data_IF_874297048439
#
_entry.id   IF_874297048439
#
_cell.length_a   1.000
_cell.length_b   1.000
_cell.length_c   1.000
_cell.angle_alpha   90.00
_cell.angle_beta   90.00
_cell.angle_gamma   90.00
#
_symmetry.space_group_name_H-M   'P 1'
#
loop_
_entity.id
_entity.type
_entity.pdbx_description
1 polymer ?
#
# COMPACT_ATOMS: atom_id res chain seq x y z
N UNK A 1 19.42 -6.88 3.17
CA UNK A 1 17.86 -7.14 2.68
C UNK A 1 17.24 -8.16 3.52
N UNK A 2 17.75 -9.10 3.44
CA UNK A 2 16.86 -10.52 3.98
C UNK A 2 16.81 -10.35 5.95
N UNK A 3 17.21 -9.41 6.42
CA UNK A 3 17.30 -9.14 8.19
C UNK A 3 16.16 -8.17 8.21
N UNK A 4 15.76 -7.46 7.36
CA UNK A 4 14.80 -6.30 7.11
C UNK A 4 13.18 -6.92 6.70
N UNK A 5 13.34 -7.39 5.33
CA UNK A 5 12.16 -8.51 5.24
C UNK A 5 11.55 -8.80 6.34
N UNK A 6 12.54 -9.83 7.09
CA UNK A 6 11.95 -10.58 8.58
C UNK A 6 11.30 -9.56 9.16
N UNK A 7 11.93 -8.86 9.66
CA UNK A 7 11.46 -7.79 10.47
C UNK A 7 9.71 -7.11 9.93
N UNK A 8 9.86 -6.79 8.78
CA UNK A 8 8.47 -6.32 8.54
C UNK A 8 7.37 -7.55 8.57
N UNK A 9 7.94 -8.60 7.88
CA UNK A 9 7.07 -10.14 7.77
C UNK A 9 6.51 -10.21 9.33
N UNK A 10 7.57 -9.56 10.20
CA UNK A 10 7.21 -10.06 11.93
C UNK A 10 6.31 -9.23 12.63
N UNK A 11 6.17 -7.54 12.08
CA UNK A 11 5.73 -7.11 12.14
C UNK A 11 4.53 -7.00 11.63
N UNK A 12 4.14 -6.98 10.08
CA UNK A 12 2.67 -7.43 9.64
C UNK A 12 1.81 -8.62 10.33
N UNK A 13 2.94 -9.74 10.38
CA UNK A 13 2.25 -10.95 11.10
C UNK A 13 1.57 -10.91 12.94
N UNK A 14 2.37 -10.03 13.95
CA UNK A 14 2.15 -9.44 14.84
C UNK A 14 1.07 -8.57 14.60
N UNK A 15 0.58 -7.33 13.80
CA UNK A 15 -0.40 -6.83 13.62
C UNK A 15 -1.88 -7.80 12.82
N UNK A 16 -1.26 -8.72 11.94
CA UNK A 16 -2.34 -9.32 11.95
C UNK A 16 -3.42 -10.43 12.85
N UNK A 17 -2.49 -11.08 13.74
CA UNK A 17 -3.08 -11.71 15.08
C UNK A 17 -3.34 -10.66 16.36
N UNK A 18 -3.80 -9.22 16.27
CA UNK A 18 -4.37 -8.43 16.53
C UNK A 18 -6.00 -7.85 15.73
N UNK A 19 -6.06 -8.64 15.34
CA UNK A 19 -7.14 -7.81 14.22
C UNK A 19 -8.55 -8.99 13.81
N UNK A 20 -8.03 -10.21 14.30
CA UNK A 20 -8.93 -11.12 14.40
C UNK A 20 -10.15 -10.82 14.78
N UNK A 21 -10.18 -9.92 15.63
CA UNK A 21 -11.67 -9.94 16.66
C UNK A 21 -12.51 -8.68 15.78
N UNK A 22 -13.79 -9.32 15.00
CA UNK A 22 -15.52 -9.00 14.78
C UNK A 22 -15.75 -7.25 14.09
N UNK A 23 -16.49 -7.93 13.66
CA UNK A 23 -17.32 -7.08 12.68
C UNK A 23 -17.55 -7.25 11.43
N UNK A 24 -18.79 -7.87 10.65
CA UNK A 24 -19.23 -7.96 9.11
C UNK A 24 -18.55 -7.21 8.40
N UNK A 25 -17.88 -8.24 7.33
CA UNK A 25 -16.85 -7.79 6.20
C UNK A 25 -17.82 -6.40 5.44
N UNK A 26 -17.17 -4.93 5.21
CA UNK A 26 -17.80 -4.53 4.82
C UNK A 26 -17.52 -4.53 3.09
N UNK A 27 -18.39 -4.24 2.44
CA UNK A 27 -18.38 -4.44 1.01
C UNK A 27 -17.70 -3.42 0.61
N UNK A 28 -16.64 -3.54 0.49
CA UNK A 28 -15.52 -2.83 -0.71
C UNK A 28 -15.22 -3.50 -1.56
N UNK A 29 -15.56 -2.53 -2.66
CA UNK A 29 -15.03 -3.13 -4.43
C UNK A 29 -13.67 -3.03 -4.56
N UNK A 30 -13.04 -3.92 -4.19
CA UNK A 30 -11.45 -4.07 -4.64
C UNK A 30 -11.21 -3.90 -5.69
N UNK A 31 -12.15 -4.54 -6.93
CA UNK A 31 -12.06 -4.22 -8.49
C UNK A 31 -11.72 -2.78 -8.31
N UNK A 32 -12.34 -1.75 -8.14
CA UNK A 32 -11.76 -0.12 -8.24
C UNK A 32 -10.54 -0.10 -7.43
N UNK A 33 -10.59 -0.55 -6.30
CA UNK A 33 -9.59 -0.46 -5.24
C UNK A 33 -8.06 -1.04 -6.34
N UNK A 34 -8.09 -1.99 -6.96
CA UNK A 34 -7.01 -2.15 -7.82
C UNK A 34 -7.20 -1.88 -9.11
N UNK A 35 -8.14 -0.89 -9.99
CA UNK A 35 -8.00 -0.40 -10.92
C UNK A 35 -7.24 0.96 -10.69
N UNK A 36 -7.45 1.46 -9.51
CA UNK A 36 -6.94 2.90 -9.76
C UNK A 36 -5.42 2.75 -8.98
N UNK A 37 -5.00 1.84 -8.33
CA UNK A 37 -3.70 1.03 -7.39
C UNK A 37 -2.71 2.27 -8.33
N UNK A 38 -2.82 1.65 -9.91
CA UNK A 38 -1.33 2.11 -10.70
C UNK A 38 -1.88 3.55 -10.37
N UNK A 39 -2.43 4.43 -10.51
CA UNK A 39 -2.99 5.67 -10.95
C UNK A 39 -2.12 6.49 -9.69
N UNK A 40 -2.56 5.65 -8.15
CA UNK A 40 -2.64 6.28 -7.26
C UNK A 40 -0.97 6.31 -6.63
N UNK A 41 -0.08 5.19 -7.18
CA UNK A 41 1.27 4.95 -7.12
C UNK A 41 1.65 5.96 -7.79
N UNK A 42 1.54 6.29 -8.92
CA UNK A 42 1.75 7.23 -10.09
C UNK A 42 1.66 8.81 -9.49
N UNK A 43 0.76 8.92 -8.95
CA UNK A 43 0.05 9.87 -8.07
C UNK A 43 1.55 10.02 -6.49
N UNK A 44 1.73 9.06 -6.03
CA UNK A 44 2.91 8.64 -4.71
C UNK A 44 4.51 9.25 -5.24
N UNK A 45 4.37 8.72 -6.53
CA UNK A 45 5.72 9.05 -7.27
C UNK A 45 5.71 10.66 -7.30
N UNK A 46 5.07 11.10 -8.79
CA UNK A 46 5.11 12.49 -8.24
C UNK A 46 5.05 13.45 -7.34
N UNK A 47 4.35 13.39 -6.05
CA UNK A 47 4.68 13.85 -4.92
C UNK A 47 6.03 13.30 -4.00
N UNK A 48 6.25 12.70 -4.23
CA UNK A 48 8.12 12.40 -3.70
C UNK A 48 8.61 12.83 -4.12
N UNK A 49 8.17 13.21 -5.59
CA UNK A 49 9.60 13.65 -6.47
C UNK A 49 9.29 14.97 -6.57
N UNK A 50 8.11 15.86 -6.25
CA UNK A 50 7.79 16.84 -5.92
C UNK A 50 8.42 17.51 -4.63
N UNK A 51 8.64 16.48 -3.18
CA UNK A 51 9.37 16.88 -2.29
C UNK A 51 10.43 16.76 -2.27
N UNK A 52 11.38 15.38 -3.26
CA UNK A 52 12.44 16.18 -3.82
C UNK A 52 13.20 17.00 -4.25
N UNK A 53 12.12 17.80 -5.07
CA UNK A 53 12.81 19.19 -5.38
C UNK A 53 12.63 19.63 -5.15
N UNK A 54 11.86 20.28 -3.73
CA UNK A 54 11.91 21.14 -2.30
C UNK A 54 13.02 21.12 -1.43
N UNK A 55 13.51 19.56 -1.52
CA UNK A 55 14.78 19.08 -0.38
C UNK A 55 15.26 18.43 -1.42
N UNK A 56 16.67 18.92 -1.88
CA UNK A 56 17.42 18.44 -2.67
C UNK A 56 18.54 17.37 -2.24
N UNK A 57 18.56 17.41 -0.99
CA UNK A 57 19.39 17.17 0.08
C UNK A 57 18.67 15.39 0.92
N UNK A 58 17.57 15.04 0.60
CA UNK A 58 17.38 13.64 0.91
C UNK A 58 17.96 12.47 -0.31
N UNK A 59 18.71 11.79 -0.05
CA UNK A 59 18.72 10.29 -1.05
C UNK A 59 18.37 9.05 -0.02
N UNK A 60 18.67 8.11 -0.79
CA UNK A 60 18.56 6.97 -0.53
C UNK A 60 17.59 6.49 0.48
N UNK A 61 17.25 6.22 1.68
CA UNK A 61 17.12 5.77 2.76
C UNK A 61 15.83 6.95 2.61
N UNK A 62 16.24 8.29 3.30
CA UNK A 62 15.37 9.39 3.11
C UNK A 62 14.46 9.04 2.50
N UNK A 63 14.27 9.13 0.82
CA UNK A 63 13.56 9.21 0.31
C UNK A 63 12.48 8.04 -0.01
N UNK A 64 13.41 6.78 0.40
CA UNK A 64 12.15 5.78 0.57
C UNK A 64 11.06 6.05 1.93
N UNK A 65 11.87 6.48 2.97
CA UNK A 65 10.69 6.98 4.07
C UNK A 65 9.88 7.98 3.79
N UNK A 66 10.22 8.62 3.06
CA UNK A 66 9.26 10.02 2.42
C UNK A 66 8.31 9.48 1.89
N UNK A 67 8.64 8.91 0.57
CA UNK A 67 7.58 8.15 0.02
C UNK A 67 5.86 7.37 0.73
N UNK A 68 6.91 6.75 1.98
CA UNK A 68 6.32 5.88 2.49
C UNK A 68 5.38 6.20 3.21
N UNK A 69 5.70 7.83 3.61
CA UNK A 69 4.83 8.92 4.34
C UNK A 69 3.83 8.84 3.41
N UNK A 70 4.52 9.55 2.31
CA UNK A 70 2.98 10.20 0.97
C UNK A 70 2.54 9.34 1.07
N UNK A 71 2.01 8.02 0.54
CA UNK A 71 1.45 6.96 0.50
C UNK A 71 0.46 6.87 1.46
N UNK A 72 0.83 6.61 2.71
CA UNK A 72 0.36 6.62 3.86
C UNK A 72 -0.89 7.75 4.47
N UNK A 73 -0.12 8.66 3.86
CA UNK A 73 -0.79 10.17 4.32
C UNK A 73 -1.68 10.10 3.57
N UNK A 74 -1.49 9.85 1.85
CA UNK A 74 -2.61 10.23 0.99
C UNK A 74 -3.81 9.27 1.31
N UNK A 75 -3.41 8.19 0.96
CA UNK A 75 -4.60 7.31 1.17
C UNK A 75 -5.52 7.47 2.88
N UNK A 76 -4.73 7.76 3.54
CA UNK A 76 -5.50 7.65 5.02
C UNK A 76 -6.17 8.97 5.15
N UNK A 77 -5.87 10.24 4.29
CA UNK A 77 -6.96 11.05 4.03
C UNK A 77 -7.79 10.74 2.86
N UNK A 78 -7.78 9.81 1.75
CA UNK A 78 -8.75 9.88 1.34
C UNK A 78 -9.67 8.84 2.12
N UNK A 79 -9.58 8.07 2.76
CA UNK A 79 -9.95 7.56 3.53
C UNK A 79 -10.53 8.18 4.67
N UNK A 80 -10.25 9.34 5.38
CA UNK A 80 -10.74 10.23 6.31
C UNK A 80 -11.58 11.11 5.77
N UNK A 81 -11.45 11.36 4.78
CA UNK A 81 -13.09 12.23 3.67
C UNK A 81 -13.22 11.36 3.01
N UNK A 82 -13.40 10.10 3.48
CA UNK A 82 -14.83 9.11 2.78
C UNK A 82 -14.72 9.40 1.11
N UNK A 83 -13.22 9.48 1.12
CA UNK A 83 -12.80 9.46 -0.86
C UNK A 83 -12.33 8.67 -1.70
N UNK A 84 -13.37 8.64 -2.79
CA UNK A 84 -12.61 7.74 -4.13
C UNK A 84 -12.61 6.32 -3.27
N UNK A 85 -11.84 5.43 -4.11
CA UNK A 85 -11.79 4.12 -3.82
C UNK A 85 -11.25 3.10 -2.49
N UNK A 86 -11.41 4.04 -1.46
CA UNK A 86 -10.72 3.98 -0.71
C UNK A 86 -12.20 4.02 0.64
N UNK A 87 -12.85 5.24 0.19
CA UNK A 87 -14.01 5.17 1.05
C UNK A 87 -14.94 4.33 2.01
N UNK A 88 -14.98 3.01 1.45
CA UNK A 88 -16.03 2.20 2.36
C UNK A 88 -15.06 0.95 2.33
N UNK A 89 -13.20 1.89 2.62
CA UNK A 89 -12.49 0.88 3.14
C UNK A 89 -12.43 0.73 4.23
N UNK A 90 -12.21 -0.41 5.43
CA UNK A 90 -11.55 -0.24 6.54
C UNK A 90 -10.60 0.57 6.48
N UNK A 91 -10.02 1.42 7.71
CA UNK A 91 -8.70 2.02 7.67
C UNK A 91 -7.45 1.64 7.74
N UNK A 92 -7.94 0.42 8.09
CA UNK A 92 -6.58 -0.51 7.95
C UNK A 92 -6.02 -1.29 6.77
N UNK A 93 -7.71 -1.07 5.22
CA UNK A 93 -7.21 -1.33 4.06
C UNK A 93 -6.61 -0.57 3.81
N UNK A 94 -7.25 0.94 3.84
CA UNK A 94 -6.63 2.17 3.36
C UNK A 94 -5.06 2.08 3.58
N UNK A 95 -4.85 1.83 4.82
CA UNK A 95 -3.33 2.29 5.43
C UNK A 95 -2.46 1.14 4.48
N UNK A 96 -2.98 -0.26 4.23
CA UNK A 96 -2.12 -1.42 3.49
C UNK A 96 -1.84 -0.87 1.47
N UNK A 97 -3.30 -0.23 1.91
CA UNK A 97 -3.45 0.15 -0.06
C UNK A 97 -2.50 1.15 -0.27
N UNK A 98 -1.66 1.93 0.86
CA UNK A 98 -1.75 3.59 1.05
C UNK A 98 0.47 2.77 0.86
N UNK A 99 0.49 1.86 1.94
CA UNK A 99 1.73 1.67 2.03
C UNK A 99 2.16 0.94 0.85
N UNK A 100 1.36 0.24 0.51
CA UNK A 100 1.93 -0.91 -0.89
C UNK A 100 2.16 -0.08 -2.54
N UNK A 101 1.15 0.95 -2.31
CA UNK A 101 1.90 1.90 -3.13
C UNK A 101 3.02 2.51 -2.99
N UNK A 102 3.24 3.02 -1.97
CA UNK A 102 4.49 3.51 -1.63
C UNK A 102 5.99 2.31 -1.90
N UNK A 103 5.30 1.44 -1.92
CA UNK A 103 6.53 0.30 -1.60
C UNK A 103 6.94 0.51 -3.07
N UNK A 104 5.97 0.06 -4.18
CA UNK A 104 5.57 -0.05 -5.67
C UNK A 104 6.40 1.26 -6.39
N UNK A 105 6.03 2.65 -5.88
CA UNK A 105 6.33 3.53 -6.55
C UNK A 105 8.01 3.64 -5.92
N UNK A 106 8.58 3.08 -5.00
CA UNK A 106 10.40 3.32 -4.95
C UNK A 106 10.74 2.19 -5.76
N UNK A 107 10.37 1.07 -6.37
CA UNK A 107 10.86 0.15 -6.95
C UNK A 107 11.43 -1.16 -5.66
N UNK A 108 10.74 -0.79 -4.76
CA UNK A 108 11.53 -1.66 -3.41
C UNK A 108 10.34 -3.34 -3.54
N UNK A 109 9.55 -3.02 -4.28
CA UNK A 109 8.65 -3.83 -4.97
C UNK A 109 8.49 -3.80 -6.83
N UNK A 110 8.93 -4.70 -7.13
CA UNK A 110 8.47 -5.06 -8.94
C UNK A 110 7.02 -4.81 -8.63
N UNK A 111 5.90 -4.43 -9.88
CA UNK A 111 4.91 -4.33 -10.11
C UNK A 111 4.80 -5.79 -10.34
N UNK A 112 5.56 -6.74 -11.18
CA UNK A 112 5.69 -7.79 -11.52
C UNK A 112 5.47 -8.92 -10.19
N UNK A 113 6.11 -8.64 -8.94
CA UNK A 113 5.99 -9.03 -7.68
C UNK A 113 4.40 -9.14 -6.83
N UNK A 114 4.22 -7.81 -6.96
CA UNK A 114 2.65 -7.43 -6.65
C UNK A 114 1.43 -8.21 -7.37
N UNK A 115 1.93 -8.24 -8.94
CA UNK A 115 0.84 -8.84 -9.85
C UNK A 115 1.10 -10.57 -9.53
N UNK A 116 2.31 -10.88 -9.39
CA UNK A 116 2.50 -12.40 -8.89
C UNK A 116 1.72 -13.09 -7.77
N UNK A 117 1.93 -11.68 -6.83
CA UNK A 117 1.31 -12.08 -5.04
C UNK A 117 -0.31 -12.47 -5.50
N UNK A 118 -0.74 -11.15 -6.31
CA UNK A 118 -2.06 -11.13 -6.45
C UNK A 118 -2.84 -12.79 -7.43
N UNK A 119 -1.70 -13.42 -8.08
CA UNK A 119 -2.04 -14.40 -8.88
C UNK A 119 -1.92 -15.26 -8.71
N UNK A 120 -1.03 -15.54 -6.99
CA UNK A 120 -1.24 -16.53 -6.18
C UNK A 120 -2.22 -16.87 -5.43
N UNK A 121 -3.33 -15.46 -4.66
CA UNK A 121 -4.14 -16.07 -4.33
C UNK A 121 -5.76 -16.02 -5.64
N UNK A 122 -5.88 -15.44 -6.49
CA UNK A 122 -6.61 -15.77 -7.68
C UNK A 122 -6.45 -17.53 -8.21
N UNK A 123 -4.97 -17.78 -7.96
CA UNK A 123 -5.37 -19.27 -8.50
C UNK A 123 -5.57 -20.23 -8.07
N UNK A 124 -5.63 -20.02 -6.75
CA UNK A 124 -6.61 -21.02 -6.23
C UNK A 124 -8.50 -21.02 -5.72
N UNK A 125 -8.48 -20.14 -6.93
CA UNK A 125 -10.24 -20.88 -7.41
C UNK A 125 -10.38 -21.50 -8.65
N UNK A 126 -8.65 -21.56 -9.41
CA UNK A 126 -9.18 -22.33 -10.66
C UNK A 126 -8.64 -23.94 -10.37
N UNK A 127 -8.75 -24.47 -8.88
CA UNK A 127 -8.61 -25.91 -8.78
C UNK A 127 -9.74 -26.49 -8.17
N UNK A 128 -11.15 -26.33 -8.93
CA UNK A 128 -11.78 -27.44 -7.97
C UNK A 128 -12.90 -28.24 -9.57
#
# INVERSE_FOLDING_TARGET
MKRFLLFFVLILGFVSATFAQTGTVPEVDYSAMITTFAGFVGGVVLLTEGIKALFPKMQGLATQIVSWCVGIVAAMLLWWLDAGFVADATWYIALCYGFGASLVSNGVADTGFVQWLIGLFAGKDAGK
#
